data_IF_233386212722
#
_entry.id   IF_233386212722
#
_cell.length_a   1.000
_cell.length_b   1.000
_cell.length_c   1.000
_cell.angle_alpha   90.00
_cell.angle_beta   90.00
_cell.angle_gamma   90.00
#
_symmetry.space_group_name_H-M   'P 1'
#
loop_
_entity.id
_entity.type
_entity.pdbx_description
1 polymer ?
#
# COMPACT_ATOMS: atom_id res chain seq x y z
N UNK A 1 23.98 3.60 -13.31
CA UNK A 1 22.97 4.26 -13.89
C UNK A 1 21.74 3.89 -13.23
N UNK A 2 21.72 4.63 -12.23
CA UNK A 2 20.50 3.91 -11.01
C UNK A 2 19.20 4.66 -11.78
N UNK A 3 19.29 5.69 -12.68
CA UNK A 3 18.19 6.58 -12.94
C UNK A 3 17.88 5.52 -14.16
N UNK A 4 18.28 5.05 -14.80
CA UNK A 4 18.26 4.30 -15.70
C UNK A 4 17.17 2.95 -15.09
N UNK A 5 18.01 1.76 -13.82
CA UNK A 5 17.55 1.19 -13.55
C UNK A 5 15.76 1.05 -13.37
N UNK A 6 15.68 2.21 -12.85
CA UNK A 6 14.51 2.98 -11.84
C UNK A 6 13.33 3.28 -13.25
N UNK A 7 13.62 3.91 -14.71
CA UNK A 7 12.96 3.97 -15.24
C UNK A 7 12.77 2.65 -15.53
N UNK A 8 13.34 1.53 -16.07
CA UNK A 8 13.22 0.13 -16.42
C UNK A 8 12.83 -0.68 -15.44
N UNK A 9 12.66 -0.34 -14.03
CA UNK A 9 11.80 -1.02 -12.99
C UNK A 9 10.63 -1.74 -13.87
N UNK A 10 10.37 -3.03 -13.63
CA UNK A 10 9.48 -3.68 -14.24
C UNK A 10 7.72 -2.89 -13.14
N UNK A 11 6.73 -2.69 -13.83
CA UNK A 11 5.52 -2.30 -13.15
C UNK A 11 4.38 -2.77 -13.69
N UNK A 12 3.49 -3.24 -12.79
CA UNK A 12 2.65 -4.61 -13.33
C UNK A 12 1.36 -3.44 -13.44
N UNK A 13 1.07 -2.40 -12.92
CA UNK A 13 -0.38 -1.58 -13.54
C UNK A 13 0.21 -0.68 -14.84
N UNK A 14 -1.26 -0.18 -15.50
CA UNK A 14 -0.83 0.60 -16.71
C UNK A 14 -0.99 2.19 -16.55
N UNK A 15 -1.61 2.49 -15.49
CA UNK A 15 -1.46 3.79 -15.05
C UNK A 15 -0.62 4.35 -14.73
N UNK A 16 -0.11 6.23 -14.40
CA UNK A 16 1.25 6.12 -14.25
C UNK A 16 1.46 6.13 -12.70
N UNK A 17 2.44 6.33 -12.26
CA UNK A 17 2.84 5.82 -11.07
C UNK A 17 2.50 6.91 -10.16
N UNK A 18 2.22 6.43 -8.72
CA UNK A 18 1.46 7.15 -7.46
C UNK A 18 2.05 7.08 -6.73
N UNK A 19 2.59 7.87 -5.68
CA UNK A 19 2.50 7.74 -4.46
C UNK A 19 3.84 7.63 -4.26
N UNK A 20 4.77 7.41 -3.08
CA UNK A 20 6.04 7.33 -2.59
C UNK A 20 5.13 6.37 -1.12
N UNK A 21 5.57 5.17 -0.80
CA UNK A 21 5.17 3.94 -0.10
C UNK A 21 6.05 3.45 1.00
N UNK A 22 5.52 3.66 2.34
CA UNK A 22 5.99 3.16 3.29
C UNK A 22 5.08 2.20 4.46
N UNK A 23 6.00 0.92 4.69
CA UNK A 23 5.17 -0.27 5.30
C UNK A 23 5.41 0.43 6.93
N UNK A 24 4.78 0.54 7.40
CA UNK A 24 5.19 1.15 8.50
C UNK A 24 5.27 -0.03 9.62
N UNK A 25 6.32 -0.74 10.13
CA UNK A 25 6.48 -2.01 10.92
C UNK A 25 6.34 -1.72 12.57
N UNK A 26 6.77 -0.10 12.88
CA UNK A 26 7.18 -0.20 14.20
C UNK A 26 5.59 0.27 14.50
N UNK A 27 4.77 -0.62 15.42
CA UNK A 27 3.79 -0.70 16.44
C UNK A 27 3.09 0.60 17.28
N UNK A 28 4.16 1.63 17.84
CA UNK A 28 4.35 2.13 18.58
C UNK A 28 4.37 3.99 17.77
N UNK A 29 4.88 3.75 16.42
CA UNK A 29 4.80 4.92 15.69
C UNK A 29 3.56 5.15 15.00
N UNK A 30 2.68 6.17 15.23
CA UNK A 30 1.61 5.95 14.09
C UNK A 30 1.80 7.28 13.11
N UNK A 31 3.00 8.17 12.93
CA UNK A 31 3.51 9.05 12.11
C UNK A 31 2.18 9.91 11.79
N UNK A 32 2.15 10.53 12.88
CA UNK A 32 1.07 11.61 12.91
C UNK A 32 1.95 13.19 12.34
N UNK A 33 3.34 12.79 12.33
CA UNK A 33 4.32 13.80 11.35
C UNK A 33 5.01 13.08 11.15
N UNK A 34 5.31 13.19 9.71
CA UNK A 34 5.87 12.58 8.70
C UNK A 34 7.40 12.28 8.90
N UNK A 35 7.76 10.78 8.90
CA UNK A 35 9.32 10.89 9.04
C UNK A 35 10.32 11.69 8.26
N UNK A 36 9.66 11.66 7.02
CA UNK A 36 10.72 12.53 5.93
C UNK A 36 11.27 14.15 6.09
N UNK A 37 10.09 14.90 6.68
CA UNK A 37 10.04 16.42 6.83
C UNK A 37 9.32 16.44 7.77
N UNK A 38 9.07 16.19 8.19
CA UNK A 38 8.56 16.07 9.85
C UNK A 38 6.67 17.16 10.04
N UNK A 39 6.35 17.63 8.79
CA UNK A 39 5.12 18.00 8.46
C UNK A 39 3.99 17.01 9.28
N UNK A 40 3.00 17.84 9.46
CA UNK A 40 1.40 16.92 10.08
C UNK A 40 1.19 16.00 8.73
N UNK A 41 1.12 14.93 8.70
CA UNK A 41 0.42 13.66 8.00
C UNK A 41 -0.85 14.12 8.01
N UNK A 42 -1.81 13.46 7.27
CA UNK A 42 -3.32 13.26 7.21
C UNK A 42 -3.81 12.02 7.02
N UNK A 43 -5.16 11.51 7.03
CA UNK A 43 -5.53 10.44 6.63
C UNK A 43 -6.08 10.55 5.42
N UNK A 44 -5.82 9.52 5.07
CA UNK A 44 -6.27 8.82 3.13
C UNK A 44 -7.06 7.89 3.60
N UNK A 45 -8.01 7.65 3.13
CA UNK A 45 -9.14 6.43 2.54
C UNK A 45 -8.47 6.12 1.01
N UNK A 46 -7.63 4.98 0.75
CA UNK A 46 -7.50 4.19 -0.58
C UNK A 46 -7.60 2.75 -0.61
N UNK A 47 -7.58 2.41 -2.14
CA UNK A 47 -7.73 0.60 -2.46
C UNK A 47 -6.60 0.30 -2.55
N UNK A 48 -5.55 -0.45 -1.96
CA UNK A 48 -4.64 -0.82 -1.70
C UNK A 48 -4.66 -2.06 -2.70
N UNK A 49 -3.56 -2.35 -3.70
CA UNK A 49 -3.61 -3.79 -4.70
C UNK A 49 -2.36 -4.14 -4.02
N UNK A 50 -2.84 -5.67 -3.31
CA UNK A 50 -1.89 -6.64 -2.41
C UNK A 50 -1.92 -8.10 -3.26
N UNK A 51 -0.59 -8.57 -3.47
CA UNK A 51 -0.42 -9.69 -3.99
C UNK A 51 0.10 -10.31 -3.13
N UNK A 52 -0.53 -11.98 -2.21
CA UNK A 52 0.04 -12.44 -1.48
C UNK A 52 0.03 -13.61 -1.93
N UNK A 53 1.22 -14.71 -1.23
CA UNK A 53 1.72 -15.70 -2.18
C UNK A 53 -0.12 -16.80 -1.86
N UNK A 54 0.65 -17.61 -2.70
CA UNK A 54 1.51 -17.60 -4.10
C UNK A 54 0.73 -17.22 -5.23
N UNK A 55 -0.20 -16.63 -5.12
CA UNK A 55 -0.99 -16.41 -6.35
C UNK A 55 -2.52 -15.46 -6.25
N UNK A 56 -2.66 -14.51 -5.34
CA UNK A 56 -3.86 -14.33 -4.29
C UNK A 56 -3.84 -12.76 -4.28
N UNK A 57 -3.81 -12.08 -5.73
CA UNK A 57 -4.38 -10.57 -5.78
C UNK A 57 -5.61 -10.06 -5.06
N UNK A 58 -5.79 -9.02 -4.44
CA UNK A 58 -6.73 -8.56 -3.72
C UNK A 58 -6.68 -7.07 -3.88
N UNK A 59 -7.66 -6.34 -3.65
CA UNK A 59 -7.65 -5.09 -3.72
C UNK A 59 -8.80 -4.42 -2.48
N UNK A 60 -7.44 -3.98 -1.09
CA UNK A 60 -8.14 -3.37 0.33
C UNK A 60 -8.32 -1.87 0.25
N UNK A 61 -9.29 -1.65 0.51
CA UNK A 61 -9.51 -0.44 1.02
C UNK A 61 -9.22 0.30 2.35
N UNK A 62 -8.08 0.90 2.51
CA UNK A 62 -7.53 1.06 3.57
C UNK A 62 -6.87 2.66 4.01
N UNK A 63 -7.74 2.81 5.46
CA UNK A 63 -7.28 4.08 5.86
C UNK A 63 -5.53 4.23 6.07
N UNK A 64 -5.18 5.09 5.35
CA UNK A 64 -3.26 5.43 5.65
C UNK A 64 -3.13 6.36 6.13
N UNK A 65 -1.72 7.06 6.46
CA UNK A 65 -1.28 8.14 6.80
C UNK A 65 -0.63 8.78 5.21
N UNK A 66 -0.92 10.21 5.38
CA UNK A 66 -0.30 10.97 3.68
C UNK A 66 0.26 11.99 4.45
N UNK A 67 1.93 12.48 4.00
CA UNK A 67 2.10 13.12 3.50
C UNK A 67 2.40 14.10 2.26
N UNK A 68 1.47 15.01 1.76
CA UNK A 68 1.36 14.99 1.09
C UNK A 68 2.82 16.28 -0.05
N UNK A 69 3.33 17.21 1.62
CA UNK A 69 5.03 17.48 1.00
C UNK A 69 5.93 16.44 0.35
N UNK A 70 5.68 15.58 0.71
CA UNK A 70 6.36 13.83 0.25
C UNK A 70 5.82 12.94 -0.53
N UNK A 71 4.74 13.29 -0.32
CA UNK A 71 3.49 12.48 -1.60
C UNK A 71 4.19 10.94 -0.65
N UNK A 72 4.25 11.03 0.63
CA UNK A 72 4.58 9.86 1.26
C UNK A 72 3.32 9.04 1.52
N UNK A 73 2.84 7.82 1.38
CA UNK A 73 1.98 7.12 1.74
C UNK A 73 2.28 5.64 2.68
N UNK A 74 1.73 5.94 4.07
CA UNK A 74 1.91 5.15 5.43
C UNK A 74 1.07 4.22 5.56
N UNK A 75 1.18 3.31 5.31
CA UNK A 75 0.08 2.25 5.89
C UNK A 75 1.14 1.17 7.16
N UNK A 76 -0.11 1.34 8.30
CA UNK A 76 0.65 0.33 9.41
C UNK A 76 0.53 -1.26 9.06
N UNK A 77 1.99 -1.68 9.50
CA UNK A 77 1.46 -3.15 9.05
C UNK A 77 0.79 -3.86 10.17
N UNK A 78 0.84 -3.58 11.29
CA UNK A 78 0.04 -4.74 11.63
C UNK A 78 -1.20 -4.34 11.57
N UNK A 79 -1.83 -3.31 11.46
CA UNK A 79 -3.05 -3.09 10.70
C UNK A 79 -4.00 -3.83 9.85
N UNK A 80 -2.63 -3.77 9.20
CA UNK A 80 -3.16 -4.26 7.37
C UNK A 80 -2.79 -5.73 7.65
N UNK A 81 -1.56 -6.53 8.53
CA UNK A 81 -1.90 -7.56 8.56
C UNK A 81 -2.94 -8.71 9.44
N UNK A 82 -3.53 -8.02 10.17
CA UNK A 82 -4.91 -8.23 10.87
C UNK A 82 -6.33 -8.23 9.66
N UNK A 83 -6.14 -7.22 9.52
CA UNK A 83 -6.96 -6.95 7.86
C UNK A 83 -7.14 -8.38 7.16
N UNK A 84 -5.54 -8.48 6.67
CA UNK A 84 -5.48 -9.45 5.62
C UNK A 84 -5.95 -11.16 6.33
N UNK A 85 -5.44 -11.22 7.66
CA UNK A 85 -5.37 -12.64 8.27
C UNK A 85 -7.26 -12.72 8.51
N UNK A 86 -7.62 -11.71 9.22
CA UNK A 86 -9.51 -11.90 8.94
C UNK A 86 -9.82 -12.39 7.97
N UNK A 87 -9.53 -11.53 6.93
CA UNK A 87 -10.52 -12.00 5.79
C UNK A 87 -10.24 -13.34 4.82
N UNK A 88 -8.56 -13.61 5.19
CA UNK A 88 -8.16 -15.17 4.55
C UNK A 88 -8.69 -16.19 5.48
N UNK A 89 -9.11 -15.86 6.29
CA UNK A 89 -9.36 -16.96 7.66
C UNK A 89 -10.88 -17.33 7.24
N UNK A 90 -11.63 -16.47 6.95
CA UNK A 90 -12.98 -16.99 6.26
C UNK A 90 -12.93 -17.30 5.12
N UNK A 91 -11.92 -16.90 3.82
CA UNK A 91 -12.03 -17.42 2.46
C UNK A 91 -10.95 -18.17 1.97
N UNK A 92 -9.79 -18.19 2.92
CA UNK A 92 -8.59 -18.82 1.92
C UNK A 92 -7.38 -18.99 3.30
N UNK A 93 -8.23 -20.23 4.05
CA UNK A 93 -7.51 -19.97 5.67
C UNK A 93 -6.12 -20.63 4.90
N UNK A 94 -5.53 -21.47 4.21
CA UNK A 94 -4.27 -21.94 4.01
C UNK A 94 -3.15 -20.92 3.32
N UNK A 95 -3.59 -19.91 3.22
CA UNK A 95 -2.65 -18.68 2.89
C UNK A 95 -2.94 -17.69 4.05
N UNK A 96 -3.15 -17.73 5.01
CA UNK A 96 -2.54 -16.70 6.61
C UNK A 96 -1.61 -16.61 6.87
N UNK A 97 -1.31 -15.58 7.20
CA UNK A 97 0.38 -16.03 7.27
C UNK A 97 1.61 -15.87 5.80
N UNK A 98 0.91 -15.89 4.94
CA UNK A 98 1.69 -16.14 3.78
C UNK A 98 2.44 -14.75 3.65
N UNK A 99 3.71 -15.04 2.79
CA UNK A 99 4.51 -13.53 2.47
C UNK A 99 3.40 -12.62 1.34
N UNK A 100 3.21 -11.45 1.35
CA UNK A 100 2.72 -10.06 0.47
C UNK A 100 3.25 -9.05 0.06
N UNK A 101 2.94 -8.66 -0.65
CA UNK A 101 3.95 -7.53 -1.00
C UNK A 101 2.36 -6.34 -1.46
N UNK A 102 2.75 -5.23 -0.82
CA UNK A 102 1.40 -4.13 -1.59
C UNK A 102 2.06 -3.41 -2.63
N UNK A 103 1.65 -3.15 -3.97
CA UNK A 103 2.00 -3.12 -5.65
C UNK A 103 1.97 -1.39 -5.85
N UNK A 104 0.59 -0.97 -5.40
CA UNK A 104 0.26 0.27 -5.83
C UNK A 104 -1.03 0.44 -5.28
N UNK A 105 -1.87 1.04 -5.73
CA UNK A 105 -3.25 1.96 -5.82
C UNK A 105 -4.03 1.77 -7.34
N UNK A 106 -5.32 2.02 -6.69
CA UNK A 106 -6.35 2.41 -7.83
C UNK A 106 -7.58 3.40 -7.26
N UNK A 107 -7.77 3.85 -7.97
CA UNK A 107 -8.34 5.15 -8.05
C UNK A 107 -10.09 4.68 -7.04
N UNK A 108 -10.72 4.84 -6.17
CA UNK A 108 -11.70 4.59 -5.84
C UNK A 108 -13.29 4.47 -6.49
N UNK A 109 -13.57 5.46 -7.48
CA UNK A 109 -14.41 4.97 -8.36
C UNK A 109 -14.13 3.57 -9.73
N UNK A 110 -12.60 3.67 -9.73
CA UNK A 110 -12.34 2.09 -10.43
C UNK A 110 -12.51 1.00 -9.33
N UNK A 111 -12.06 1.27 -8.33
CA UNK A 111 -12.23 0.28 -7.13
C UNK A 111 -13.90 -0.58 -7.35
N UNK A 112 -14.61 0.81 -6.68
CA UNK A 112 -16.24 0.27 -6.94
C UNK A 112 -17.11 -0.14 -8.29
N UNK A 113 -16.55 0.21 -9.14
CA UNK A 113 -16.71 -0.44 -10.65
C UNK A 113 -16.28 -1.72 -10.63
N UNK A 114 -15.26 -2.15 -10.43
CA UNK A 114 -14.51 -3.97 -9.91
C UNK A 114 -14.81 -4.13 -8.93
N UNK A 115 -15.60 -3.68 -7.84
CA UNK A 115 -15.35 -4.77 -6.71
C UNK A 115 -17.02 -5.09 -6.96
N UNK A 116 -17.77 -4.14 -7.03
CA UNK A 116 -19.49 -4.32 -7.72
C UNK A 116 -19.78 -5.15 -8.49
N UNK A 117 -18.73 -5.00 -9.94
CA UNK A 117 -18.77 -6.25 -11.08
C UNK A 117 -17.85 -7.00 -10.79
N UNK A 118 -17.29 -7.54 -9.77
CA UNK A 118 -16.77 -9.04 -9.41
C UNK A 118 -15.75 -9.20 -11.49
N UNK A 119 -15.20 -7.94 -11.25
CA UNK A 119 -14.69 -7.83 -12.55
C UNK A 119 -13.20 -8.65 -12.14
N UNK A 120 -12.15 -9.40 -13.55
CA UNK A 120 -11.36 -10.29 -13.20
C UNK A 120 -10.56 -9.20 -13.07
N UNK A 121 -9.35 -9.64 -12.51
CA UNK A 121 -7.75 -8.98 -12.00
C UNK A 121 -7.14 -8.43 -12.85
N UNK A 122 -7.60 -8.55 -14.34
CA UNK A 122 -7.20 -7.63 -15.91
C UNK A 122 -7.36 -6.08 -15.82
N UNK A 123 -8.55 -6.19 -15.08
CA UNK A 123 -9.29 -4.62 -15.11
C UNK A 123 -8.87 -3.70 -13.78
N UNK A 124 -8.33 -4.78 -12.60
CA UNK A 124 -7.66 -3.97 -11.89
C UNK A 124 -5.85 -3.69 -12.03
N UNK A 125 -5.14 -4.50 -13.16
CA UNK A 125 -4.21 -3.95 -13.69
C UNK A 125 -4.34 -2.65 -14.55
N UNK A 126 -5.15 -2.53 -15.32
CA UNK A 126 -5.40 -1.56 -16.27
C UNK A 126 -5.74 -0.38 -15.55
N UNK A 127 -6.43 -0.15 -14.57
CA UNK A 127 -6.65 0.73 -13.46
C UNK A 127 -5.79 0.70 -12.38
N UNK A 128 -4.37 0.43 -12.57
CA UNK A 128 -3.71 0.12 -11.81
C UNK A 128 -2.25 1.26 -11.33
N UNK A 129 -2.36 2.00 -10.51
CA UNK A 129 -1.13 3.14 -10.49
C UNK A 129 0.07 2.05 -9.04
N UNK A 130 1.19 1.72 -10.07
CA UNK A 130 2.34 1.24 -9.04
C UNK A 130 2.76 2.91 -7.91
N UNK A 131 3.43 2.16 -6.96
CA UNK A 131 4.23 3.15 -6.40
C UNK A 131 5.17 3.60 -7.35
N UNK A 132 5.24 4.75 -7.16
CA UNK A 132 6.78 6.04 -7.35
C UNK A 132 7.85 5.03 -7.02
N UNK A 133 8.03 4.91 -5.29
CA UNK A 133 9.19 3.71 -4.79
C UNK A 133 8.70 3.44 -4.20
N UNK A 134 8.72 2.34 -2.84
CA UNK A 134 8.21 1.73 -1.50
C UNK A 134 9.90 1.92 -0.65
N UNK A 135 9.68 3.27 -0.06
CA UNK A 135 10.47 3.24 1.24
C UNK A 135 10.83 2.49 2.35
N UNK A 136 11.88 2.92 2.73
CA UNK A 136 12.02 2.38 4.41
C UNK A 136 12.21 3.62 5.59
N UNK A 137 11.91 3.54 6.61
CA UNK A 137 12.59 4.81 7.61
C UNK A 137 13.22 3.48 9.13
N UNK A 138 14.31 4.17 9.93
CA UNK A 138 14.88 3.33 10.73
C UNK A 138 14.20 4.10 11.78
N UNK A 139 14.16 3.52 13.13
CA UNK A 139 13.62 4.43 14.10
C UNK A 139 14.48 5.42 14.64
N UNK A 140 14.30 6.55 14.54
CA UNK A 140 14.83 7.46 15.11
C UNK A 140 14.84 8.78 16.51
N UNK A 141 15.63 9.59 17.23
CA UNK A 141 15.48 10.19 18.29
C UNK A 141 14.01 10.68 18.03
N UNK A 142 13.27 11.56 18.58
CA UNK A 142 12.19 11.97 18.50
C UNK A 142 10.59 11.81 17.95
N UNK A 143 10.75 10.25 17.34
CA UNK A 143 9.72 10.19 16.93
C UNK A 143 8.52 10.20 17.77
N UNK A 144 7.27 10.72 17.76
CA UNK A 144 6.42 10.67 18.92
C UNK A 144 5.84 8.90 18.93
N UNK A 145 5.80 8.56 19.78
CA UNK A 145 4.61 7.36 20.39
C UNK A 145 3.12 7.75 20.42
N UNK A 146 2.56 7.22 19.88
CA UNK A 146 1.41 7.47 19.88
C UNK A 146 0.43 6.36 19.83
#
# INVERSE_FOLDING_TARGET
MGKKDEKNKPRLGKQPPRYRFFLNPYKDVRFSSCPQCGNKTRQRKLPLFIHVDPKQPMLLNKTCRYCPTCDLLIAHQDELEDILARFFTDYTPEIVGNDYVVIGTVDRADWKHISQNQLPVQDTIEALHDFKEVVTFKPAWGWARK
#
